data_IF_736824432278
#
_entry.id   IF_736824432278
#
_cell.length_a   1.000
_cell.length_b   1.000
_cell.length_c   1.000
_cell.angle_alpha   90.00
_cell.angle_beta   90.00
_cell.angle_gamma   90.00
#
_symmetry.space_group_name_H-M   'P 1'
#
loop_
_entity.id
_entity.type
_entity.pdbx_description
1 polymer ?
#
# COMPACT_ATOMS: atom_id res chain seq x y z
N UNK A 1 1.19 15.74 -32.51
CA UNK A 1 2.61 15.56 -32.71
C UNK A 1 3.00 15.13 -31.36
N UNK A 2 3.74 14.32 -31.17
CA UNK A 2 4.45 13.37 -29.87
C UNK A 2 4.57 14.43 -29.03
N UNK A 3 4.51 14.42 -27.63
CA UNK A 3 5.39 15.27 -26.93
C UNK A 3 6.69 14.49 -26.84
N UNK A 4 7.85 15.21 -26.67
CA UNK A 4 9.02 14.62 -26.02
C UNK A 4 9.59 15.51 -24.60
N UNK A 5 9.78 14.41 -23.68
CA UNK A 5 10.26 14.63 -22.32
C UNK A 5 11.52 14.46 -22.13
N UNK A 6 11.98 15.22 -21.42
CA UNK A 6 13.32 15.75 -20.89
C UNK A 6 13.02 14.75 -19.32
N UNK A 7 14.04 14.10 -19.17
CA UNK A 7 14.74 13.73 -17.83
C UNK A 7 16.36 14.27 -17.53
N UNK A 8 15.90 14.26 -15.56
CA UNK A 8 17.41 14.58 -15.57
C UNK A 8 17.77 13.27 -14.80
N UNK A 9 19.37 12.99 -15.21
CA UNK A 9 19.99 11.84 -15.04
C UNK A 9 21.00 12.30 -14.29
N UNK A 10 21.23 11.09 -13.04
CA UNK A 10 22.42 10.97 -11.75
C UNK A 10 22.88 9.81 -12.21
N UNK A 11 24.25 10.05 -11.56
CA UNK A 11 25.06 9.18 -11.14
C UNK A 11 24.82 7.84 -10.27
N UNK A 12 25.20 6.49 -10.23
CA UNK A 12 25.01 5.98 -9.00
C UNK A 12 24.79 6.41 -7.21
N UNK A 13 25.55 7.18 -7.51
CA UNK A 13 25.77 8.26 -6.35
C UNK A 13 24.93 9.44 -5.98
N UNK A 14 24.22 9.74 -6.95
CA UNK A 14 23.39 11.00 -6.52
C UNK A 14 23.93 12.37 -7.77
N UNK A 15 25.23 12.26 -8.03
CA UNK A 15 25.92 13.39 -9.08
C UNK A 15 24.76 13.93 -10.01
N UNK A 16 24.56 14.79 -10.09
CA UNK A 16 23.72 15.37 -11.14
C UNK A 16 24.51 15.23 -12.61
N UNK A 17 24.25 14.90 -13.48
CA UNK A 17 24.18 15.24 -14.96
C UNK A 17 23.54 15.51 -16.09
N UNK A 18 23.91 15.70 -17.16
CA UNK A 18 22.96 16.31 -18.43
C UNK A 18 21.45 15.58 -18.15
N UNK A 19 20.55 16.58 -18.53
CA UNK A 19 19.74 16.43 -19.22
C UNK A 19 19.14 15.47 -20.34
N UNK A 20 18.50 14.28 -20.41
CA UNK A 20 18.10 13.54 -21.54
C UNK A 20 17.00 13.47 -22.28
N UNK A 21 16.89 13.29 -23.31
CA UNK A 21 15.35 13.41 -23.64
C UNK A 21 15.02 11.39 -23.89
N UNK A 22 14.10 11.26 -23.07
CA UNK A 22 13.24 10.42 -23.08
C UNK A 22 13.01 9.86 -24.66
N UNK A 23 12.57 8.59 -24.83
CA UNK A 23 12.14 7.77 -26.39
C UNK A 23 10.78 7.87 -26.09
N UNK A 24 10.15 7.79 -27.52
CA UNK A 24 8.62 8.11 -27.70
C UNK A 24 7.80 7.17 -26.74
N UNK A 25 8.44 6.03 -27.46
CA UNK A 25 8.10 4.65 -26.98
C UNK A 25 8.73 4.14 -25.81
N UNK A 26 8.14 4.06 -24.15
CA UNK A 26 6.65 4.44 -24.08
C UNK A 26 6.34 5.72 -23.62
N UNK A 27 6.96 6.52 -23.89
CA UNK A 27 6.49 8.24 -23.00
C UNK A 27 6.15 9.26 -24.62
N UNK A 28 5.31 8.66 -24.85
CA UNK A 28 3.99 9.62 -25.89
C UNK A 28 3.38 10.86 -25.49
N UNK A 29 3.43 10.61 -23.98
CA UNK A 29 2.66 11.61 -23.21
C UNK A 29 1.10 11.49 -23.41
N UNK A 30 0.43 9.85 -23.79
CA UNK A 30 -0.72 9.88 -23.74
C UNK A 30 -1.32 9.42 -22.46
N UNK A 31 -2.32 9.59 -21.75
CA UNK A 31 -2.44 9.34 -20.29
C UNK A 31 -4.21 8.48 -20.79
N UNK A 32 -4.36 7.38 -20.49
CA UNK A 32 -5.83 7.20 -20.25
C UNK A 32 -6.18 7.05 -18.94
N UNK A 33 -6.98 7.43 -18.04
CA UNK A 33 -7.60 7.26 -16.73
C UNK A 33 -8.07 5.79 -16.41
N UNK A 34 -9.37 5.62 -17.88
CA UNK A 34 -10.26 4.40 -17.21
C UNK A 34 -9.64 3.29 -17.64
N UNK A 35 -8.56 3.01 -18.41
CA UNK A 35 -7.46 2.03 -18.54
C UNK A 35 -6.82 1.89 -17.19
N UNK A 36 -5.97 2.44 -16.83
CA UNK A 36 -5.22 2.94 -15.43
C UNK A 36 -6.02 2.26 -14.27
N UNK A 37 -7.42 2.59 -14.15
CA UNK A 37 -8.06 2.39 -12.93
C UNK A 37 -8.31 0.92 -12.84
N UNK A 38 -9.03 0.35 -14.58
CA UNK A 38 -9.30 -1.12 -14.37
C UNK A 38 -8.04 -2.06 -14.44
N UNK A 39 -6.49 -1.42 -14.81
CA UNK A 39 -5.75 -2.00 -14.39
C UNK A 39 -5.16 -2.46 -12.80
N UNK A 40 -5.02 -1.21 -12.28
CA UNK A 40 -4.96 -1.06 -10.27
C UNK A 40 -6.21 -1.80 -9.95
N UNK A 41 -7.46 -1.81 -10.59
CA UNK A 41 -8.40 -2.69 -9.47
C UNK A 41 -8.74 -3.96 -9.84
N UNK A 42 -7.87 -4.95 -10.96
CA UNK A 42 -7.60 -5.88 -11.09
C UNK A 42 -6.49 -6.43 -10.30
N UNK A 43 -5.34 -5.56 -10.18
CA UNK A 43 -4.50 -6.04 -9.70
C UNK A 43 -4.36 -6.26 -7.93
N UNK A 44 -5.23 -5.14 -7.32
CA UNK A 44 -5.80 -5.26 -5.97
C UNK A 44 -6.93 -6.38 -5.87
N UNK A 45 -7.43 -6.59 -6.64
CA UNK A 45 -8.39 -7.29 -6.65
C UNK A 45 -7.57 -9.01 -6.76
N UNK A 46 -6.91 -9.65 -7.39
CA UNK A 46 -6.01 -10.35 -7.59
C UNK A 46 -5.01 -11.01 -6.85
N UNK A 47 -4.71 -10.07 -5.57
CA UNK A 47 -4.08 -10.18 -4.54
C UNK A 47 -4.59 -11.27 -3.06
N UNK A 48 -6.38 -10.38 -3.82
CA UNK A 48 -7.18 -11.02 -2.13
C UNK A 48 -7.05 -12.64 -2.35
N UNK A 49 -6.87 -13.42 -1.38
CA UNK A 49 -6.99 -14.85 -1.10
C UNK A 49 -8.39 -15.47 -1.14
N UNK A 50 -9.21 -14.23 -0.52
CA UNK A 50 -10.50 -14.83 -0.94
C UNK A 50 -11.13 -16.09 0.04
N UNK A 51 -10.53 -16.27 1.39
CA UNK A 51 -10.84 -17.64 2.58
C UNK A 51 -11.84 -17.29 3.52
N UNK A 52 -12.25 -16.32 3.68
CA UNK A 52 -13.48 -15.93 4.22
C UNK A 52 -14.67 -17.10 4.24
N UNK A 53 -14.86 -17.96 5.33
CA UNK A 53 -15.65 -18.98 5.30
C UNK A 53 -17.00 -18.76 6.51
N UNK A 54 -18.34 -19.13 6.54
CA UNK A 54 -18.81 -20.06 7.55
C UNK A 54 -19.37 -21.22 7.38
N UNK A 55 -19.50 -21.74 8.74
CA UNK A 55 -20.51 -22.93 8.64
C UNK A 55 -21.73 -23.21 8.32
N UNK A 56 -22.50 -23.72 7.02
CA UNK A 56 -23.39 -24.09 7.03
C UNK A 56 -24.04 -25.00 7.57
N UNK A 57 -25.39 -25.20 7.34
CA UNK A 57 -26.03 -26.27 8.27
C UNK A 57 -25.00 -27.39 8.16
N UNK A 58 -24.73 -28.01 6.71
CA UNK A 58 -24.25 -29.13 6.30
C UNK A 58 -22.48 -29.60 7.26
N UNK A 59 -22.20 -28.34 7.45
CA UNK A 59 -21.11 -28.41 8.61
C UNK A 59 -20.67 -28.05 9.93
N UNK A 60 -21.97 -27.85 10.19
CA UNK A 60 -21.63 -27.73 11.95
C UNK A 60 -21.68 -29.44 12.93
N UNK A 61 -21.26 -29.50 13.73
CA UNK A 61 -21.14 -31.09 14.17
C UNK A 61 -22.50 -30.86 15.16
N UNK A 62 -22.78 -32.30 14.95
CA UNK A 62 -24.03 -32.32 16.27
C UNK A 62 -25.58 -32.53 15.55
N UNK A 63 -26.65 -32.70 15.92
CA UNK A 63 -27.78 -32.39 15.57
C UNK A 63 -28.52 -33.69 14.74
N UNK A 64 -27.38 -35.05 14.82
CA UNK A 64 -28.12 -35.97 14.11
C UNK A 64 -29.44 -36.56 14.42
N UNK A 65 -29.64 -36.26 15.53
CA UNK A 65 -31.02 -36.76 15.82
C UNK A 65 -32.14 -35.65 15.62
N UNK A 66 -33.39 -36.03 15.66
CA UNK A 66 -34.45 -35.60 15.77
C UNK A 66 -34.84 -35.00 17.01
N UNK A 67 -34.78 -33.75 17.32
CA UNK A 67 -35.09 -33.03 18.89
C UNK A 67 -36.12 -33.52 19.12
N UNK A 68 -37.27 -33.43 18.72
CA UNK A 68 -38.74 -34.28 19.36
C UNK A 68 -39.40 -34.90 18.36
N UNK A 69 -40.81 -35.09 18.64
CA UNK A 69 -41.45 -35.76 17.73
C UNK A 69 -42.38 -34.78 16.86
N UNK A 70 -43.04 -35.31 15.35
CA UNK A 70 -43.64 -34.61 14.82
C UNK A 70 -44.65 -33.76 15.07
N UNK A 71 -45.46 -34.47 16.44
CA UNK A 71 -47.29 -34.18 16.58
C UNK A 71 -46.75 -34.58 18.31
N UNK A 72 -47.24 -33.84 18.60
CA UNK A 72 -47.98 -34.37 20.70
C UNK A 72 -47.00 -33.80 21.29
N UNK A 73 -45.78 -32.29 20.69
CA UNK A 73 -45.37 -31.99 22.15
C UNK A 73 -45.43 -30.92 22.55
N UNK A 74 -46.50 -29.77 21.62
CA UNK A 74 -47.16 -28.35 21.68
C UNK A 74 -45.73 -27.47 21.31
N UNK A 75 -44.86 -27.70 20.84
CA UNK A 75 -44.06 -27.44 20.45
C UNK A 75 -43.78 -27.17 18.63
N UNK A 76 -42.86 -26.24 18.26
CA UNK A 76 -42.79 -25.97 17.00
C UNK A 76 -41.98 -27.15 16.68
N UNK A 77 -42.47 -27.36 15.21
CA UNK A 77 -41.80 -28.36 14.46
C UNK A 77 -40.59 -28.04 14.21
N UNK A 78 -39.55 -28.73 14.49
CA UNK A 78 -37.76 -29.27 14.42
C UNK A 78 -37.17 -30.25 13.43
N UNK A 79 -36.82 -29.94 12.82
CA UNK A 79 -35.68 -31.02 12.04
C UNK A 79 -34.11 -31.22 12.62
N UNK A 80 -33.66 -30.37 12.83
CA UNK A 80 -32.13 -30.74 13.95
C UNK A 80 -31.89 -29.29 14.46
N UNK A 81 -31.34 -29.50 15.44
CA UNK A 81 -30.08 -28.34 16.11
C UNK A 81 -29.28 -27.77 15.36
N UNK A 82 -28.92 -28.27 14.25
CA UNK A 82 -28.37 -27.48 13.56
C UNK A 82 -28.80 -26.20 12.59
N UNK A 83 -30.28 -26.15 12.42
CA UNK A 83 -30.80 -25.25 11.97
C UNK A 83 -30.48 -23.64 11.87
N UNK A 84 -30.78 -22.70 11.17
CA UNK A 84 -30.15 -21.68 11.24
C UNK A 84 -30.64 -20.30 12.35
N UNK A 85 -32.38 -20.97 12.42
CA UNK A 85 -32.67 -20.42 14.11
C UNK A 85 -32.15 -20.37 15.55
N UNK A 86 -31.08 -21.87 15.54
CA UNK A 86 -30.56 -22.34 16.94
C UNK A 86 -29.40 -21.45 16.92
N UNK A 87 -29.10 -21.20 18.43
CA UNK A 87 -28.14 -20.97 18.85
C UNK A 87 -26.80 -22.01 18.38
N UNK A 88 -25.69 -21.43 17.86
CA UNK A 88 -24.67 -22.53 17.33
C UNK A 88 -25.30 -22.84 15.72
N UNK A 89 -26.12 -23.11 15.47
CA UNK A 89 -27.09 -23.46 14.20
C UNK A 89 -26.04 -23.13 12.90
N UNK A 90 -25.94 -23.24 11.75
CA UNK A 90 -25.43 -23.07 10.64
C UNK A 90 -25.42 -21.75 9.70
N UNK A 91 -25.00 -20.97 9.54
CA UNK A 91 -25.23 -19.68 8.96
C UNK A 91 -25.99 -19.72 7.52
N UNK A 92 -26.69 -19.03 6.99
CA UNK A 92 -27.36 -19.49 5.87
C UNK A 92 -26.81 -18.70 4.67
N UNK A 93 -26.43 -17.76 4.74
CA UNK A 93 -26.05 -16.48 3.77
C UNK A 93 -24.58 -15.92 4.34
N UNK A 94 -24.00 -16.95 4.81
CA UNK A 94 -22.50 -16.23 4.99
C UNK A 94 -21.43 -16.08 4.06
N UNK A 95 -20.42 -15.69 4.40
CA UNK A 95 -19.41 -15.40 3.27
C UNK A 95 -18.90 -17.03 2.93
N UNK A 96 -18.57 -17.91 1.34
CA UNK A 96 -17.97 -18.24 1.18
C UNK A 96 -16.82 -18.30 0.16
N UNK A 97 -15.55 -19.19 0.76
CA UNK A 97 -14.27 -19.05 -0.07
C UNK A 97 -14.79 -18.87 -1.78
N UNK A 98 -13.99 -18.36 -2.35
CA UNK A 98 -14.03 -17.77 -3.50
C UNK A 98 -13.12 -16.72 -3.86
N UNK A 99 -12.85 -17.17 -5.46
CA UNK A 99 -11.67 -16.02 -6.25
C UNK A 99 -12.36 -14.82 -6.57
N UNK A 100 -11.08 -14.23 -6.56
CA UNK A 100 -11.22 -13.30 -6.56
C UNK A 100 -10.55 -12.60 -8.16
N UNK A 101 -10.26 -13.23 -8.53
CA UNK A 101 -9.14 -13.39 -9.89
C UNK A 101 -9.99 -12.44 -11.17
N UNK A 102 -9.31 -11.02 -11.42
CA UNK A 102 -9.94 -10.53 -12.46
C UNK A 102 -8.77 -10.61 -13.73
N UNK A 103 -9.36 -11.01 -14.81
CA UNK A 103 -8.36 -10.78 -16.07
C UNK A 103 -8.64 -9.87 -17.03
N UNK A 104 -7.46 -8.90 -17.17
CA UNK A 104 -7.12 -7.97 -17.96
C UNK A 104 -6.10 -8.00 -19.10
N UNK A 105 -6.93 -8.04 -20.42
CA UNK A 105 -6.32 -8.07 -21.70
C UNK A 105 -4.79 -7.84 -21.42
N UNK A 106 -3.63 -8.45 -22.14
CA UNK A 106 -2.90 -8.07 -22.25
C UNK A 106 -2.26 -6.34 -23.22
N UNK A 107 -3.33 -6.36 -24.02
CA UNK A 107 -2.85 -4.70 -24.58
C UNK A 107 -3.23 -3.68 -23.91
N UNK A 108 -4.33 -4.11 -22.97
CA UNK A 108 -4.78 -3.26 -22.00
C UNK A 108 -3.84 -2.65 -20.68
N UNK A 109 -3.50 -3.90 -20.57
CA UNK A 109 -2.21 -3.63 -19.38
C UNK A 109 -0.97 -2.80 -19.66
N UNK A 110 -0.97 -3.51 -21.00
CA UNK A 110 0.55 -2.29 -21.91
C UNK A 110 -0.41 -1.20 -21.96
N UNK A 111 -1.41 -0.78 -22.28
CA UNK A 111 -1.68 0.37 -22.27
C UNK A 111 -1.75 1.50 -21.29
N UNK A 112 -2.90 0.65 -20.05
CA UNK A 112 -1.99 1.03 -18.80
C UNK A 112 -0.93 1.45 -17.98
N UNK A 113 0.08 0.56 -18.42
CA UNK A 113 1.61 0.83 -17.97
C UNK A 113 1.96 2.14 -18.94
N UNK A 114 1.87 2.26 -20.14
CA UNK A 114 2.21 3.32 -20.75
C UNK A 114 1.93 4.63 -19.97
N UNK A 115 0.53 4.59 -20.47
CA UNK A 115 -0.34 5.97 -19.59
C UNK A 115 -0.17 5.90 -17.90
N UNK A 116 0.51 4.99 -17.41
CA UNK A 116 0.81 5.59 -15.79
C UNK A 116 2.51 5.98 -16.23
N UNK A 117 3.31 5.63 -16.86
CA UNK A 117 4.60 6.37 -17.27
C UNK A 117 4.63 7.67 -17.52
N UNK A 118 3.41 7.86 -18.74
CA UNK A 118 3.31 9.69 -19.56
C UNK A 118 2.98 10.24 -17.95
N UNK A 119 1.86 10.10 -17.30
CA UNK A 119 1.48 10.38 -16.25
C UNK A 119 2.60 10.92 -15.19
N UNK A 120 3.31 10.03 -14.46
CA UNK A 120 4.72 10.72 -13.88
C UNK A 120 5.67 11.37 -14.70
N UNK A 121 5.78 10.88 -16.15
CA UNK A 121 6.66 12.11 -16.92
C UNK A 121 5.89 13.90 -16.76
N UNK A 122 4.73 13.54 -17.16
CA UNK A 122 3.93 14.91 -17.08
C UNK A 122 3.92 15.66 -15.72
N UNK A 123 4.38 14.90 -14.30
CA UNK A 123 4.11 15.18 -13.18
C UNK A 123 5.66 15.91 -13.18
N UNK A 124 6.90 15.35 -13.76
CA UNK A 124 8.01 15.77 -13.59
C UNK A 124 9.08 14.73 -12.29
N UNK A 125 8.42 13.53 -11.93
CA UNK A 125 8.48 12.38 -11.14
C UNK A 125 9.58 11.49 -11.29
N UNK A 126 9.59 11.66 -12.92
CA UNK A 126 11.07 10.28 -13.75
C UNK A 126 11.87 11.11 -13.40
N UNK A 127 13.27 10.59 -13.16
CA UNK A 127 14.67 10.65 -13.12
C UNK A 127 15.35 9.58 -13.85
N UNK A 128 16.50 9.43 -14.17
CA UNK A 128 17.30 8.74 -14.69
C UNK A 128 18.58 8.38 -14.09
N UNK A 129 19.11 6.80 -13.92
CA UNK A 129 20.26 7.07 -13.07
C UNK A 129 21.21 6.40 -14.34
N UNK A 130 22.56 6.54 -14.06
CA UNK A 130 23.63 5.98 -15.22
C UNK A 130 23.37 4.33 -15.28
N UNK A 131 24.29 3.66 -14.33
CA UNK A 131 23.69 2.37 -13.95
C UNK A 131 24.06 1.45 -12.69
N UNK A 132 23.23 1.10 -12.25
CA UNK A 132 23.50 0.40 -10.61
C UNK A 132 24.66 -0.55 -10.21
N UNK A 133 25.65 -0.59 -10.05
CA UNK A 133 26.79 -1.55 -9.89
C UNK A 133 26.81 -2.09 -8.50
N UNK A 134 26.41 -3.36 -7.73
CA UNK A 134 26.33 -3.21 -6.48
C UNK A 134 26.78 -4.71 -6.54
N UNK A 135 27.93 -4.86 -5.96
CA UNK A 135 28.56 -6.37 -6.12
C UNK A 135 27.87 -6.68 -4.76
N UNK A 136 28.23 -6.45 -3.78
CA UNK A 136 27.59 -6.66 -2.44
C UNK A 136 26.36 -5.84 -2.37
N UNK A 137 25.34 -6.61 -1.50
CA UNK A 137 24.42 -5.74 -1.18
C UNK A 137 24.31 -4.91 0.67
N UNK A 138 24.18 -3.61 -0.14
CA UNK A 138 24.11 -2.84 0.90
C UNK A 138 22.97 -1.54 1.30
N UNK A 139 22.30 -1.87 2.11
CA UNK A 139 21.51 -0.61 2.62
C UNK A 139 21.60 0.55 2.54
N UNK A 140 23.27 0.76 3.80
CA UNK A 140 23.52 2.21 3.71
C UNK A 140 23.81 2.94 2.63
N UNK A 141 23.98 2.48 1.64
CA UNK A 141 24.66 2.92 0.11
C UNK A 141 23.59 3.44 -0.35
N UNK A 142 22.72 2.73 -0.62
CA UNK A 142 21.07 2.75 -1.26
C UNK A 142 20.52 3.94 -0.89
N UNK A 143 20.87 4.22 0.87
CA UNK A 143 19.78 5.05 1.61
C UNK A 143 20.61 6.57 1.39
N UNK A 144 21.90 6.42 0.98
CA UNK A 144 22.53 7.46 0.94
C UNK A 144 22.49 8.16 -0.80
N UNK A 145 22.01 7.12 -1.71
CA UNK A 145 21.83 7.63 -2.89
C UNK A 145 20.24 8.25 -2.67
N UNK A 146 19.44 7.62 -2.00
CA UNK A 146 18.01 8.37 -2.04
C UNK A 146 17.72 9.62 -1.15
N UNK A 147 19.23 10.04 0.12
CA UNK A 147 19.17 10.99 0.55
C UNK A 147 20.00 12.37 -0.48
N UNK A 148 20.85 12.12 -1.17
CA UNK A 148 21.32 12.70 -2.05
C UNK A 148 20.83 12.99 -3.59
N UNK A 149 19.17 12.40 -3.93
CA UNK A 149 18.89 12.35 -4.75
C UNK A 149 17.49 13.72 -3.69
N UNK A 150 17.38 13.67 -2.91
CA UNK A 150 16.42 14.40 -1.96
C UNK A 150 15.05 13.67 -2.04
N UNK A 151 15.13 12.40 -2.43
CA UNK A 151 13.84 11.63 -1.97
C UNK A 151 13.51 11.51 -0.47
N UNK A 152 14.15 11.81 0.36
CA UNK A 152 13.76 11.36 1.81
C UNK A 152 12.20 11.35 2.22
N UNK A 153 11.90 10.35 2.89
CA UNK A 153 10.69 10.24 3.03
C UNK A 153 9.33 10.18 1.76
N UNK A 154 10.02 10.55 0.77
CA UNK A 154 9.06 9.94 -0.65
C UNK A 154 8.72 8.69 -0.84
N UNK A 155 7.99 7.66 -1.83
CA UNK A 155 8.08 6.61 -2.06
C UNK A 155 8.48 6.63 -3.36
N UNK A 156 9.73 5.89 -3.29
CA UNK A 156 10.54 5.65 -4.74
C UNK A 156 10.28 4.38 -5.01
N UNK A 157 10.22 4.26 -7.02
CA UNK A 157 10.51 3.08 -7.62
C UNK A 157 11.70 3.29 -8.22
N UNK A 158 12.83 1.92 -8.17
CA UNK A 158 13.81 1.81 -9.05
C UNK A 158 13.48 0.63 -9.99
N UNK A 159 13.41 1.06 -11.42
CA UNK A 159 13.52 0.24 -12.16
C UNK A 159 14.92 0.03 -12.34
N UNK A 160 15.42 -1.05 -12.95
CA UNK A 160 16.60 -1.63 -13.55
C UNK A 160 16.57 -2.41 -14.57
N UNK A 161 17.52 -2.32 -15.65
CA UNK A 161 17.89 -3.08 -16.77
C UNK A 161 18.22 -4.48 -15.82
N UNK A 162 16.84 -5.52 -16.28
CA UNK A 162 17.06 -7.04 -15.73
C UNK A 162 17.16 -7.36 -14.14
N UNK A 163 17.12 -8.15 -13.60
CA UNK A 163 17.23 -8.88 -12.62
C UNK A 163 18.73 -8.36 -11.85
N UNK A 164 18.62 -7.20 -10.50
CA UNK A 164 19.90 -7.30 -9.91
C UNK A 164 19.81 -7.38 -8.54
N UNK A 165 19.90 -8.83 -7.44
CA UNK A 165 20.02 -9.38 -6.84
C UNK A 165 20.59 -8.59 -5.35
N UNK A 166 21.85 -7.94 -5.74
CA UNK A 166 22.07 -7.02 -4.33
C UNK A 166 21.43 -5.96 -4.83
N UNK A 167 20.98 -4.95 -5.46
CA UNK A 167 20.05 -3.93 -5.22
C UNK A 167 18.73 -4.21 -4.77
N UNK A 168 18.36 -5.76 -5.01
CA UNK A 168 17.27 -5.74 -4.44
C UNK A 168 17.35 -6.15 -2.89
N UNK A 169 17.98 -6.28 -2.59
CA UNK A 169 18.45 -6.89 -1.22
C UNK A 169 18.72 -5.59 -0.45
N UNK A 170 19.72 -5.06 -0.98
CA UNK A 170 20.18 -3.39 -0.16
C UNK A 170 18.31 -2.76 -0.44
N UNK A 171 17.66 -2.69 -0.93
CA UNK A 171 16.14 -1.73 -1.00
C UNK A 171 15.15 -2.51 -0.13
N UNK A 172 14.95 -3.76 -0.01
CA UNK A 172 14.24 -4.51 1.13
C UNK A 172 13.55 -4.50 1.87
N UNK A 173 14.86 -3.60 2.67
CA UNK A 173 14.90 -3.11 4.18
C UNK A 173 14.34 -2.11 4.06
N UNK A 174 14.35 -0.83 2.76
CA UNK A 174 13.56 0.53 3.60
C UNK A 174 12.21 0.03 3.06
N UNK A 175 11.41 0.92 3.96
CA UNK A 175 9.76 0.92 3.54
C UNK A 175 9.24 1.86 2.30
N UNK A 176 10.01 2.34 2.19
CA UNK A 176 9.90 3.81 0.93
C UNK A 176 9.78 3.53 -0.52
N UNK A 177 11.30 2.55 -0.55
CA UNK A 177 11.96 2.05 -1.67
C UNK A 177 11.11 0.47 -1.77
N UNK A 178 10.91 0.54 -3.22
CA UNK A 178 10.77 -0.57 -3.77
C UNK A 178 11.89 -0.65 -5.48
N UNK A 179 12.43 -1.78 -5.71
CA UNK A 179 13.13 -2.10 -6.42
C UNK A 179 12.58 -3.49 -7.13
N UNK A 180 12.68 -2.87 -8.60
CA UNK A 180 12.17 -3.95 -9.75
C UNK A 180 12.75 -4.09 -10.59
N UNK A 181 12.95 -5.39 -11.90
CA UNK A 181 13.04 -5.00 -12.88
C UNK A 181 12.05 -4.25 -14.03
N UNK A 182 12.59 -3.35 -14.79
CA UNK A 182 11.87 -2.30 -15.75
C UNK A 182 10.24 -3.51 -16.75
N UNK A 183 10.85 -4.75 -16.91
CA UNK A 183 9.96 -5.59 -17.41
C UNK A 183 8.96 -5.97 -16.74
N UNK A 184 8.87 -6.11 -15.34
CA UNK A 184 8.29 -6.55 -14.01
C UNK A 184 7.16 -5.58 -13.67
N UNK A 185 7.22 -4.04 -13.97
CA UNK A 185 6.34 -3.56 -13.43
C UNK A 185 5.06 -3.09 -13.93
N UNK A 186 4.25 -3.11 -13.13
CA UNK A 186 2.89 -2.74 -13.13
C UNK A 186 2.24 -1.40 -13.17
N UNK A 187 1.22 -1.00 -13.63
CA UNK A 187 0.69 0.30 -13.66
C UNK A 187 0.30 0.54 -11.86
N UNK A 188 0.53 -0.22 -10.98
CA UNK A 188 -0.35 0.06 -9.75
C UNK A 188 1.20 0.26 -9.07
N UNK A 189 2.66 -0.40 -9.31
CA UNK A 189 3.47 0.08 -8.90
C UNK A 189 4.29 1.44 -9.73
N UNK A 190 3.62 1.70 -10.38
CA UNK A 190 3.72 3.12 -11.03
C UNK A 190 3.93 4.18 -10.33
N UNK A 191 2.01 4.23 -10.21
CA UNK A 191 1.57 5.27 -9.46
C UNK A 191 1.41 5.04 -7.71
N UNK A 192 1.92 4.23 -7.29
CA UNK A 192 2.25 4.00 -5.89
C UNK A 192 3.29 4.59 -5.31
N UNK A 193 3.96 4.93 -6.52
CA UNK A 193 5.37 5.71 -6.11
C UNK A 193 4.99 7.40 -6.52
N UNK A 194 5.91 8.13 -5.56
CA UNK A 194 5.65 9.30 -5.84
C UNK A 194 6.95 10.45 -6.76
N UNK A 195 7.79 8.81 -6.73
CA UNK A 195 9.25 9.01 -7.76
C UNK A 195 9.59 8.14 -8.51
N UNK A 196 9.86 7.91 -9.52
CA UNK A 196 10.28 6.79 -10.35
C UNK A 196 11.35 6.90 -10.50
N UNK A 197 12.40 6.27 -10.48
CA UNK A 197 14.01 6.34 -10.71
C UNK A 197 14.15 4.90 -11.84
N UNK A 198 14.53 5.65 -12.77
CA UNK A 198 14.67 4.33 -14.00
C UNK A 198 16.23 3.93 -14.45
N UNK A 199 16.88 3.33 -14.08
CA UNK A 199 18.01 2.97 -14.86
C UNK A 199 18.17 2.95 -16.50
N UNK A 200 19.28 4.13 -16.97
CA UNK A 200 19.15 4.41 -18.38
C UNK A 200 19.41 3.29 -19.41
N UNK A 201 19.98 2.27 -19.33
CA UNK A 201 19.86 1.06 -20.01
C UNK A 201 18.73 0.72 -19.79
N UNK A 202 17.80 0.68 -19.08
CA UNK A 202 17.04 0.04 -19.01
C UNK A 202 15.72 0.64 -20.24
N UNK A 203 16.02 1.94 -20.65
CA UNK A 203 15.04 2.38 -22.02
C UNK A 203 15.96 3.21 -23.11
N UNK A 204 17.03 2.24 -22.96
CA UNK A 204 17.82 2.26 -24.15
C UNK A 204 19.32 3.35 -24.22
N UNK A 205 19.27 4.03 -22.98
CA UNK A 205 20.59 4.67 -22.93
C UNK A 205 21.30 4.16 -22.66
N UNK A 206 22.55 4.11 -23.10
CA UNK A 206 23.95 3.51 -22.84
C UNK A 206 24.83 4.46 -22.14
N UNK A 207 24.95 4.73 -21.05
CA UNK A 207 25.58 5.66 -20.37
C UNK A 207 26.86 5.37 -19.90
N UNK A 208 28.15 5.51 -19.49
CA UNK A 208 29.16 4.99 -18.91
C UNK A 208 28.83 5.18 -16.90
N UNK A 209 29.03 4.33 -16.52
CA UNK A 209 28.97 4.49 -15.05
C UNK A 209 30.17 5.43 -14.13
N UNK A 210 29.76 6.24 -14.22
CA UNK A 210 30.97 7.33 -12.90
C UNK A 210 31.44 6.65 -11.98
N UNK A 211 33.01 6.69 -12.34
CA UNK A 211 33.88 5.99 -10.82
C UNK A 211 33.41 6.46 -9.41
N UNK A 212 33.46 5.58 -8.47
CA UNK A 212 33.17 5.84 -6.75
C UNK A 212 34.30 7.19 -6.56
N UNK A 213 33.12 8.15 -6.33
CA UNK A 213 34.32 9.10 -5.88
C UNK A 213 35.27 8.61 -4.24
N UNK A 214 36.17 9.01 -4.65
CA UNK A 214 37.01 8.59 -3.20
C UNK A 214 36.85 9.08 -2.33
N UNK A 215 36.88 8.32 -1.08
CA UNK A 215 36.44 8.06 0.72
C UNK A 215 37.23 9.11 0.74
N UNK A 216 36.31 10.82 1.51
CA UNK A 216 37.02 11.83 1.79
C UNK A 216 36.34 12.97 1.26
N UNK A 217 35.96 12.93 0.10
CA UNK A 217 35.72 14.04 -0.36
C UNK A 217 33.99 14.77 -0.05
N UNK A 218 33.34 15.80 0.79
CA UNK A 218 32.54 15.98 0.80
C UNK A 218 31.65 16.27 -0.30
N UNK A 219 30.38 15.25 -0.66
CA UNK A 219 29.58 15.64 -2.28
C UNK A 219 29.44 17.06 -1.89
N UNK A 220 30.19 17.80 -2.87
CA UNK A 220 29.46 19.42 -3.03
C UNK A 220 28.21 19.23 -2.83
N UNK A 221 27.62 20.45 -2.16
CA UNK A 221 26.28 20.85 -1.32
C UNK A 221 25.61 20.81 -3.63
N UNK A 222 25.38 19.76 -4.08
CA UNK A 222 24.32 19.85 -5.03
C UNK A 222 23.61 21.44 -5.28
N UNK A 223 24.35 22.07 -6.21
CA UNK A 223 23.70 23.23 -6.13
C UNK A 223 22.00 22.65 -6.39
N UNK A 224 21.46 23.54 -5.49
CA UNK A 224 19.77 22.95 -5.98
C UNK A 224 19.30 23.65 -7.13
N UNK A 225 19.26 22.59 -7.98
CA UNK A 225 18.52 22.47 -9.53
C UNK A 225 17.36 23.46 -9.07
N UNK A 226 17.07 24.58 -9.47
CA UNK A 226 15.67 25.09 -8.77
C UNK A 226 15.20 24.56 -10.02
N UNK A 227 13.92 23.65 -9.94
CA UNK A 227 12.74 22.93 -10.81
C UNK A 227 12.61 24.13 -11.97
N UNK A 228 12.79 23.80 -12.97
CA UNK A 228 12.52 24.26 -14.20
C UNK A 228 12.37 24.23 -15.00
N UNK A 229 10.55 23.98 -14.09
CA UNK A 229 9.43 23.54 -14.90
C UNK A 229 8.28 23.90 -13.87
N UNK A 230 8.48 25.19 -13.72
CA UNK A 230 7.69 26.04 -13.05
C UNK A 230 6.46 26.81 -14.69
N UNK A 231 5.45 25.75 -15.46
CA UNK A 231 4.82 26.08 -16.19
C UNK A 231 4.12 27.49 -15.43
N UNK A 232 3.85 28.80 -15.67
CA UNK A 232 3.51 29.69 -15.35
C UNK A 232 1.39 29.46 -15.29
N UNK A 233 1.27 28.84 -14.44
CA UNK A 233 -0.08 29.34 -14.23
C UNK A 233 -0.68 30.24 -14.15
N UNK A 234 -1.10 30.80 -14.90
CA UNK A 234 -1.58 32.61 -15.26
C UNK A 234 -2.66 32.02 -13.74
N UNK A 235 -2.70 32.81 -12.42
CA UNK A 235 -3.46 33.39 -11.41
C UNK A 235 -4.42 33.83 -11.51
N UNK A 236 -5.79 33.34 -11.63
CA UNK A 236 -7.20 33.94 -11.37
C UNK A 236 -7.09 35.23 -10.00
N UNK A 237 -7.47 36.36 -11.07
CA UNK A 237 -7.32 37.57 -10.02
C UNK A 237 -8.45 37.50 -8.37
N UNK A 238 -7.17 38.08 -7.44
CA UNK A 238 -8.00 38.60 -6.39
C UNK A 238 -9.20 39.25 -6.19
N UNK A 239 -10.46 38.29 -5.57
CA UNK A 239 -11.70 39.06 -5.41
C UNK A 239 -11.80 38.99 -3.71
N UNK A 240 -11.71 40.53 -2.93
CA UNK A 240 -11.47 40.88 -1.88
C UNK A 240 -12.45 40.26 -0.90
N UNK A 241 -12.69 39.48 -0.23
CA UNK A 241 -13.19 39.37 1.25
C UNK A 241 -12.89 38.93 2.49
N UNK A 242 -12.28 39.66 3.18
CA UNK A 242 -12.20 39.97 4.82
C UNK A 242 -13.68 40.12 5.33
N UNK A 243 -14.21 39.25 5.83
CA UNK A 243 -14.90 39.11 7.19
C UNK A 243 -14.71 37.68 7.95
N UNK A 244 -14.69 37.87 9.11
CA UNK A 244 -15.01 36.98 10.06
C UNK A 244 -14.84 35.06 10.24
N UNK A 245 -13.35 35.51 11.06
CA UNK A 245 -13.38 34.51 12.03
C UNK A 245 -12.54 34.50 13.11
N UNK A 246 -13.62 34.67 14.20
CA UNK A 246 -13.63 34.71 15.45
C UNK A 246 -14.32 33.94 16.32
N UNK A 247 -15.24 33.54 15.85
CA UNK A 247 -16.46 32.52 16.72
C UNK A 247 -16.60 31.25 16.55
N UNK A 248 -15.44 30.87 15.64
CA UNK A 248 -15.40 29.22 16.18
C UNK A 248 -14.75 28.10 16.98
N UNK A 249 -13.92 29.09 18.26
CA UNK A 249 -12.91 28.05 18.76
C UNK A 249 -13.55 27.87 19.83
N UNK A 250 -14.53 28.52 20.55
CA UNK A 250 -14.82 28.02 21.77
C UNK A 250 -15.69 27.04 21.91
N UNK A 251 -17.07 26.76 20.80
CA UNK A 251 -17.52 25.55 21.05
C UNK A 251 -17.34 24.28 21.16
N UNK A 252 -16.05 24.05 20.60
CA UNK A 252 -15.15 22.52 20.84
C UNK A 252 -14.68 22.25 21.63
N UNK A 253 -13.95 22.74 23.03
CA UNK A 253 -13.27 22.50 24.08
C UNK A 253 -14.82 22.03 25.41
N UNK A 254 -15.65 22.82 25.25
CA UNK A 254 -16.91 21.91 25.84
C UNK A 254 -17.33 20.73 25.58
N UNK A 255 -17.60 20.59 24.74
CA UNK A 255 -18.05 18.73 24.02
C UNK A 255 -17.09 17.75 24.61
N UNK A 256 -15.25 18.13 24.49
CA UNK A 256 -14.39 17.05 25.04
C UNK A 256 -14.58 16.60 26.44
N UNK A 257 -15.08 17.42 26.92
CA UNK A 257 -14.73 17.12 28.81
C UNK A 257 -16.00 16.58 29.08
N UNK A 258 -16.85 16.34 28.66
CA UNK A 258 -18.42 15.31 29.19
C UNK A 258 -18.42 13.91 28.57
N UNK A 259 -17.23 13.55 27.67
CA UNK A 259 -17.51 11.94 27.26
C UNK A 259 -16.26 10.85 28.10
N UNK A 260 -15.66 11.96 28.97
CA UNK A 260 -14.25 10.85 29.81
C UNK A 260 -14.46 10.58 31.12
N UNK A 261 -16.56 10.31 32.00
CA UNK A 261 -16.26 10.14 33.44
C UNK A 261 -17.30 8.70 33.53
N UNK A 262 -17.96 7.94 32.38
CA UNK A 262 -17.88 6.63 32.86
C UNK A 262 -17.43 5.36 32.75
N UNK A 263 -15.86 5.22 31.82
CA UNK A 263 -14.98 4.12 31.94
C UNK A 263 -14.65 3.73 33.00
N UNK A 264 -14.41 4.52 33.78
CA UNK A 264 -13.39 4.22 35.35
C UNK A 264 -14.27 2.84 36.24
N UNK A 265 -15.19 3.33 36.56
CA UNK A 265 -16.63 2.59 37.58
C UNK A 265 -17.09 0.92 37.23
N UNK A 266 -16.35 1.03 35.73
CA UNK A 266 -16.89 -0.57 34.95
C UNK A 266 -15.52 -1.05 35.27
N UNK A 267 -14.68 -0.88 35.28
CA UNK A 267 -13.17 -1.74 35.30
C UNK A 267 -12.67 -1.99 37.00
N UNK A 268 -13.70 -1.75 37.71
CA UNK A 268 -13.16 -1.34 39.29
C UNK A 268 -14.56 -3.39 39.78
N UNK A 269 -15.60 -2.87 39.04
CA UNK A 269 -16.47 -4.02 39.66
C UNK A 269 -16.46 -5.23 39.19
N UNK A 270 -15.38 -5.35 37.82
CA UNK A 270 -15.04 -6.86 37.14
C UNK A 270 -13.92 -7.35 37.87
N UNK A 271 -13.16 -6.51 38.35
CA UNK A 271 -11.66 -7.22 39.59
C UNK A 271 -12.32 -8.02 40.49
N UNK A 272 -13.47 -7.31 41.44
CA UNK A 272 -13.64 -8.23 42.64
C UNK A 272 -14.54 -9.18 42.56
N UNK A 273 -15.69 -9.54 41.55
CA UNK A 273 -16.13 -10.96 40.50
C UNK A 273 -15.88 -11.89 40.77
N UNK A 274 -14.42 -11.34 40.07
CA UNK A 274 -13.22 -12.65 39.30
C UNK A 274 -12.75 -13.37 40.81
N UNK A 275 -12.62 -12.60 41.79
CA UNK A 275 -11.90 -12.87 43.38
C UNK A 275 -12.76 -13.50 44.07
N UNK A 276 -13.98 -13.11 43.77
CA UNK A 276 -14.78 -14.42 44.63
C UNK A 276 -15.38 -15.76 43.77
N UNK A 277 -14.94 -15.83 42.64
CA UNK A 277 -15.45 -17.20 42.04
C UNK A 277 -14.37 -18.23 42.04
N UNK A 278 -13.28 -17.61 42.82
CA UNK A 278 -11.81 -18.28 42.41
C UNK A 278 -11.92 -19.62 44.26
N UNK A 279 -12.78 -18.77 44.98
CA UNK A 279 -12.38 -19.12 46.35
C UNK A 279 -13.79 -20.11 46.55
N UNK A 280 -14.50 -20.47 45.82
CA UNK A 280 -15.53 -21.90 45.45
C UNK A 280 -14.91 -23.19 44.85
N UNK A 281 -14.07 -23.27 44.51
CA UNK A 281 -13.43 -24.47 43.87
C UNK A 281 -12.67 -25.31 43.71
N UNK A 282 -12.22 -25.16 45.58
CA UNK A 282 -11.21 -26.25 45.97
C UNK A 282 -11.74 -27.55 46.29
N UNK A 283 -11.65 -29.06 46.18
CA UNK A 283 -12.12 -30.32 46.18
C UNK A 283 -11.87 -30.34 47.82
N UNK A 284 -12.61 -31.15 48.51
CA UNK A 284 -12.66 -31.90 49.95
C UNK A 284 -11.66 -33.23 49.67
N UNK A 285 -11.01 -33.27 50.45
CA UNK A 285 -10.19 -34.23 50.39
C UNK A 285 -10.73 -35.66 51.40
N UNK A 286 -11.07 -36.11 50.56
CA UNK A 286 -11.70 -37.67 51.55
C UNK A 286 -10.61 -38.41 52.29
N UNK A 287 -10.88 -38.64 53.32
CA UNK A 287 -10.08 -39.59 54.12
C UNK A 287 -10.96 -40.77 54.25
N UNK A 288 -9.98 -41.97 53.86
CA UNK A 288 -10.56 -43.52 53.46
C UNK A 288 -10.20 -44.02 54.70
N UNK A 289 -11.01 -44.62 55.04
CA UNK A 289 -10.79 -46.37 55.80
C UNK A 289 -9.83 -47.21 54.61
#
# INVERSE_FOLDING_TARGET
MAETFDAAVFSSYGTARDTVTLPTDPFDGTVNMPVMHQAVKAFLANQRQGNAATKIRKYVVGGNQKPWKQKGTGRARQGSTRAPQWVGGGTVFGPIPRSYAQYVPRQVRALARRSAFNARVREGAVMLVDAFQYETPSTQRLAGLVDALGLNGKKVLILTDGVKSALHLSGRNLPTVHVMPYSDVSTYHILWSDTVVIEASAVGHTMEPLPEPAPGVPADKAKKVKNVAAVKRDAPAKAEGKVKAKAAKKVVKKAAAKKAAPAAKKAAAKKTAKKAAAKKSAPKKKKGK
#
